data_IF_127090913978
#
_entry.id   IF_127090913978
#
_cell.length_a   1.000
_cell.length_b   1.000
_cell.length_c   1.000
_cell.angle_alpha   90.00
_cell.angle_beta   90.00
_cell.angle_gamma   90.00
#
_symmetry.space_group_name_H-M   'P 1'
#
loop_
_entity.id
_entity.type
_entity.pdbx_description
1 polymer ?
#
# COMPACT_ATOMS: atom_id res chain seq x y z
N UNK A 1 45.39 -83.49 -48.83
CA UNK A 1 44.77 -83.17 -47.17
C UNK A 1 44.91 -81.77 -47.03
N UNK A 2 44.16 -80.42 -47.53
CA UNK A 2 44.19 -79.24 -46.80
C UNK A 2 42.98 -78.44 -47.29
N UNK A 3 41.82 -78.91 -46.71
CA UNK A 3 40.11 -77.99 -46.85
C UNK A 3 39.93 -77.83 -45.50
N UNK A 4 41.00 -76.76 -44.69
CA UNK A 4 40.70 -75.97 -43.53
C UNK A 4 41.39 -74.80 -43.27
N UNK A 5 41.98 -73.79 -44.51
CA UNK A 5 41.95 -72.60 -44.73
C UNK A 5 41.14 -71.53 -45.04
N UNK A 6 40.02 -72.10 -45.59
CA UNK A 6 38.98 -70.88 -46.25
C UNK A 6 37.79 -70.32 -45.22
N UNK A 7 37.47 -70.62 -44.19
CA UNK A 7 36.51 -70.18 -43.38
C UNK A 7 36.61 -69.63 -42.17
N UNK A 8 37.46 -68.95 -42.26
CA UNK A 8 37.61 -68.07 -40.98
C UNK A 8 37.74 -66.57 -41.44
N UNK A 9 38.17 -65.90 -43.19
CA UNK A 9 38.21 -64.75 -43.22
C UNK A 9 36.71 -64.12 -43.17
N UNK A 10 35.41 -64.97 -43.23
CA UNK A 10 33.99 -64.23 -43.43
C UNK A 10 33.21 -64.20 -41.65
N UNK A 11 34.04 -64.70 -40.83
CA UNK A 11 33.72 -64.69 -39.07
C UNK A 11 34.08 -63.23 -38.90
N UNK A 12 35.19 -62.53 -39.28
CA UNK A 12 35.55 -60.87 -38.85
C UNK A 12 34.31 -60.19 -39.60
N UNK A 13 33.98 -60.69 -40.55
CA UNK A 13 33.07 -59.38 -41.57
C UNK A 13 31.30 -59.49 -40.19
N UNK A 14 31.05 -60.12 -39.20
CA UNK A 14 29.72 -59.90 -38.81
C UNK A 14 30.04 -59.27 -37.34
N UNK A 15 31.06 -58.57 -37.11
CA UNK A 15 31.08 -57.74 -36.01
C UNK A 15 29.95 -56.16 -36.30
N UNK A 16 28.76 -56.80 -35.74
CA UNK A 16 27.89 -55.96 -36.64
C UNK A 16 28.42 -54.38 -36.40
N UNK A 17 27.18 -53.49 -37.56
CA UNK A 17 27.42 -52.10 -37.41
C UNK A 17 26.38 -51.88 -35.66
N UNK A 18 26.93 -51.53 -34.43
CA UNK A 18 26.36 -51.10 -33.71
C UNK A 18 25.53 -50.24 -33.85
N UNK A 19 24.44 -50.08 -34.22
CA UNK A 19 23.88 -48.79 -34.62
C UNK A 19 23.90 -48.09 -33.28
N UNK A 20 24.63 -47.05 -33.16
CA UNK A 20 24.59 -46.59 -31.87
C UNK A 20 22.94 -45.34 -31.85
N UNK A 21 22.60 -45.98 -31.38
CA UNK A 21 21.24 -45.09 -30.67
C UNK A 21 22.27 -44.13 -30.41
N UNK A 22 22.45 -42.69 -31.03
CA UNK A 22 22.31 -41.66 -30.62
C UNK A 22 20.78 -41.31 -30.15
N UNK A 23 20.54 -41.29 -28.46
CA UNK A 23 19.45 -40.71 -28.12
C UNK A 23 20.07 -39.29 -27.64
N UNK A 24 19.45 -38.55 -27.99
CA UNK A 24 19.89 -36.68 -27.65
C UNK A 24 19.39 -36.53 -26.29
N UNK A 25 19.90 -37.04 -25.32
CA UNK A 25 19.97 -36.85 -23.88
C UNK A 25 20.64 -35.21 -23.86
N UNK A 26 19.64 -33.84 -24.09
CA UNK A 26 19.50 -32.82 -23.07
C UNK A 26 20.30 -32.93 -22.01
N UNK A 27 21.48 -33.24 -21.50
CA UNK A 27 22.17 -32.75 -20.29
C UNK A 27 22.40 -31.25 -20.89
N UNK A 28 22.19 -30.57 -19.59
CA UNK A 28 22.40 -29.11 -19.14
C UNK A 28 23.79 -29.53 -18.45
N UNK A 29 25.33 -28.76 -19.39
CA UNK A 29 26.29 -28.91 -19.19
C UNK A 29 27.02 -28.54 -17.59
N UNK A 30 27.45 -29.19 -17.01
CA UNK A 30 28.08 -28.85 -15.84
C UNK A 30 29.15 -27.32 -15.84
N UNK A 31 28.96 -26.91 -16.57
CA UNK A 31 29.63 -25.64 -16.44
C UNK A 31 28.52 -24.53 -16.50
N UNK A 32 27.44 -24.87 -16.76
CA UNK A 32 26.30 -23.87 -17.07
C UNK A 32 26.01 -23.08 -15.97
N UNK A 33 26.02 -24.16 -14.64
CA UNK A 33 25.94 -23.85 -12.99
C UNK A 33 26.81 -22.52 -12.58
N UNK A 34 27.83 -22.68 -12.57
CA UNK A 34 28.92 -22.32 -12.45
C UNK A 34 29.60 -20.65 -13.09
N UNK A 35 28.84 -20.66 -14.33
CA UNK A 35 28.43 -19.85 -15.22
C UNK A 35 28.09 -19.10 -15.11
N UNK A 36 26.33 -19.46 -14.69
CA UNK A 36 25.13 -18.44 -13.83
C UNK A 36 25.84 -17.60 -12.71
N UNK A 37 26.21 -18.45 -12.12
CA UNK A 37 26.98 -18.01 -10.58
C UNK A 37 27.59 -16.84 -10.82
N UNK A 38 28.33 -17.42 -11.69
CA UNK A 38 29.74 -15.66 -11.80
C UNK A 38 29.09 -14.96 -12.37
N UNK A 39 28.25 -14.59 -13.73
CA UNK A 39 27.38 -13.51 -14.22
C UNK A 39 26.61 -12.60 -13.32
N UNK A 40 25.91 -13.55 -12.21
CA UNK A 40 24.73 -12.45 -11.12
C UNK A 40 25.89 -12.04 -10.66
N UNK A 41 26.56 -12.92 -9.87
CA UNK A 41 27.56 -12.14 -8.94
C UNK A 41 27.87 -10.49 -9.66
N UNK A 42 28.59 -10.69 -10.99
CA UNK A 42 29.41 -9.46 -11.96
C UNK A 42 28.22 -8.55 -11.81
N UNK A 43 26.54 -9.26 -12.05
CA UNK A 43 25.59 -8.17 -12.44
C UNK A 43 25.10 -7.70 -10.78
N UNK A 44 25.62 -7.88 -9.89
CA UNK A 44 24.71 -7.40 -8.59
C UNK A 44 26.55 -6.64 -8.29
N UNK A 45 27.10 -6.43 -9.15
CA UNK A 45 28.52 -5.80 -8.26
C UNK A 45 28.62 -4.34 -9.53
N UNK A 46 27.54 -4.65 -10.53
CA UNK A 46 27.33 -3.48 -11.18
C UNK A 46 26.29 -2.42 -10.87
N UNK A 47 26.04 -2.77 -9.87
CA UNK A 47 25.05 -1.34 -9.34
C UNK A 47 23.35 -1.92 -9.41
N UNK A 48 22.58 -1.06 -8.89
CA UNK A 48 20.99 -1.35 -9.23
C UNK A 48 20.98 -0.85 -10.69
N UNK A 49 20.11 -2.23 -11.07
CA UNK A 49 19.31 -2.59 -12.40
C UNK A 49 17.57 -1.66 -12.02
N UNK A 50 17.33 -1.51 -13.00
CA UNK A 50 15.83 -0.95 -13.04
C UNK A 50 15.00 -2.58 -13.07
N UNK A 51 14.07 -2.64 -12.33
CA UNK A 51 13.58 -3.64 -11.34
C UNK A 51 12.66 -3.74 -13.00
N UNK A 52 12.85 -5.09 -13.49
CA UNK A 52 11.94 -5.59 -14.87
C UNK A 52 10.49 -5.83 -14.32
N UNK A 53 9.33 -5.35 -14.88
CA UNK A 53 8.17 -5.76 -14.65
C UNK A 53 7.50 -7.09 -14.21
N UNK A 54 7.01 -7.80 -13.43
CA UNK A 54 6.64 -8.87 -13.38
C UNK A 54 6.20 -9.72 -14.22
N UNK A 55 5.44 -8.94 -14.88
CA UNK A 55 4.94 -9.51 -16.21
C UNK A 55 5.34 -9.86 -17.44
N UNK A 56 6.59 -9.16 -17.42
CA UNK A 56 7.48 -9.99 -18.40
C UNK A 56 8.30 -11.08 -18.67
N UNK A 57 8.20 -11.76 -17.27
CA UNK A 57 8.46 -13.78 -16.85
C UNK A 57 7.71 -14.53 -17.19
N UNK A 58 8.29 -15.36 -17.82
CA UNK A 58 7.57 -15.98 -18.28
C UNK A 58 6.86 -16.87 -17.67
N UNK A 59 7.02 -17.41 -16.58
CA UNK A 59 6.19 -18.15 -15.43
C UNK A 59 4.74 -17.05 -14.84
N UNK A 60 4.10 -16.16 -15.49
CA UNK A 60 3.92 -14.98 -15.52
C UNK A 60 2.52 -15.39 -16.22
N UNK A 61 1.00 -15.92 -15.65
CA UNK A 61 -0.21 -15.64 -16.46
C UNK A 61 -0.91 -15.13 -15.49
N UNK A 62 -1.75 -13.20 -15.85
CA UNK A 62 -2.31 -12.94 -15.64
C UNK A 62 -3.70 -13.13 -15.20
N UNK A 63 -4.85 -14.06 -15.89
CA UNK A 63 -5.75 -14.31 -15.51
C UNK A 63 -5.88 -15.29 -13.99
N UNK A 64 -4.90 -16.44 -14.14
CA UNK A 64 -4.18 -16.97 -12.82
C UNK A 64 -4.27 -15.98 -11.57
N UNK A 65 -3.41 -15.24 -11.82
CA UNK A 65 -3.15 -14.18 -11.34
C UNK A 65 -4.26 -13.16 -10.71
N UNK A 66 -5.31 -12.65 -11.58
CA UNK A 66 -6.49 -11.71 -11.00
C UNK A 66 -7.24 -13.05 -10.13
N UNK A 67 -7.48 -14.13 -10.72
CA UNK A 67 -8.29 -15.35 -9.94
C UNK A 67 -7.51 -15.38 -8.85
N UNK A 68 -6.27 -15.33 -8.53
CA UNK A 68 -5.78 -15.65 -7.01
C UNK A 68 -5.75 -14.72 -6.43
N UNK A 69 -5.49 -13.46 -6.98
CA UNK A 69 -5.70 -11.85 -6.22
C UNK A 69 -7.33 -12.22 -5.53
N UNK A 70 -8.32 -12.35 -5.87
CA UNK A 70 -9.98 -12.55 -5.61
C UNK A 70 -10.07 -13.27 -4.39
N UNK A 71 -9.26 -14.50 -4.52
CA UNK A 71 -9.25 -16.08 -3.49
C UNK A 71 -8.48 -15.06 -2.02
N UNK A 72 -7.53 -14.44 -2.35
CA UNK A 72 -6.58 -14.29 -1.71
C UNK A 72 -7.43 -13.47 -0.49
N UNK A 73 -8.02 -12.18 -1.00
CA UNK A 73 -8.28 -11.45 -0.24
C UNK A 73 -9.56 -11.81 0.26
N UNK A 74 -10.06 -13.32 0.13
CA UNK A 74 -11.82 -13.76 0.33
C UNK A 74 -12.50 -12.72 -0.05
N UNK A 75 -12.63 -12.16 -1.65
CA UNK A 75 -13.47 -11.54 -1.93
C UNK A 75 -14.26 -11.91 -2.99
N UNK A 76 -15.31 -11.28 -3.46
CA UNK A 76 -16.07 -11.64 -4.43
C UNK A 76 -16.11 -10.83 -5.69
N UNK A 77 -15.31 -10.58 -6.25
CA UNK A 77 -15.14 -10.00 -7.26
C UNK A 77 -15.66 -10.12 -8.86
N UNK A 78 -16.21 -9.39 -9.25
CA UNK A 78 -16.53 -9.77 -11.00
C UNK A 78 -15.58 -9.29 -11.54
N UNK A 79 -14.99 -10.59 -12.02
CA UNK A 79 -13.75 -10.79 -13.07
C UNK A 79 -13.72 -9.77 -14.17
N UNK A 80 -14.59 -9.48 -14.54
CA UNK A 80 -14.99 -7.95 -15.32
C UNK A 80 -14.15 -6.94 -15.62
N UNK A 81 -15.05 -6.67 -14.48
CA UNK A 81 -14.69 -5.86 -13.24
C UNK A 81 -13.89 -5.39 -12.26
N UNK A 82 -13.13 -6.40 -12.35
CA UNK A 82 -11.76 -6.72 -11.80
C UNK A 82 -10.69 -6.37 -12.71
N UNK A 83 -10.97 -6.52 -13.93
CA UNK A 83 -10.03 -6.77 -15.06
C UNK A 83 -9.76 -5.22 -15.55
N UNK A 84 -11.38 -4.60 -15.61
CA UNK A 84 -11.56 -3.04 -15.86
C UNK A 84 -10.43 -2.31 -14.66
N UNK A 85 -11.09 -2.75 -13.57
CA UNK A 85 -10.31 -1.43 -12.76
C UNK A 85 -8.78 -1.91 -12.87
N UNK A 86 -8.60 -2.98 -12.64
CA UNK A 86 -6.48 -3.48 -13.31
C UNK A 86 -6.33 -2.21 -14.50
N UNK A 87 -7.24 -2.11 -15.07
CA UNK A 87 -6.51 -1.60 -16.53
C UNK A 87 -6.43 0.60 -16.47
N UNK A 88 -5.41 0.88 -16.61
CA UNK A 88 -5.12 2.10 -16.88
C UNK A 88 -5.50 2.71 -17.76
N UNK A 89 -5.65 3.90 -17.72
CA UNK A 89 -5.93 5.07 -18.89
C UNK A 89 -4.43 5.06 -20.02
N UNK A 90 -3.68 5.20 -19.36
CA UNK A 90 -2.01 5.48 -19.77
C UNK A 90 -1.54 3.81 -20.57
N UNK A 91 -2.09 2.78 -20.11
CA UNK A 91 -1.68 1.33 -20.99
C UNK A 91 -2.54 1.37 -22.46
N UNK A 92 -4.27 2.02 -22.49
CA UNK A 92 -4.94 1.64 -23.54
C UNK A 92 -4.17 2.90 -24.48
N UNK A 93 -3.56 4.07 -23.84
CA UNK A 93 -2.78 5.27 -24.68
C UNK A 93 -1.41 4.25 -25.37
N UNK A 94 -0.59 3.77 -24.84
CA UNK A 94 0.66 2.77 -25.10
C UNK A 94 0.18 1.73 -26.41
N UNK A 95 -1.19 0.66 -25.90
CA UNK A 95 -1.10 -0.06 -26.55
C UNK A 95 -1.41 0.58 -28.10
N UNK A 96 -2.35 1.48 -28.25
CA UNK A 96 -3.21 2.50 -29.63
C UNK A 96 -1.77 2.61 -29.76
N UNK A 97 -0.84 3.54 -29.35
CA UNK A 97 0.58 3.89 -30.37
C UNK A 97 1.31 2.72 -30.72
N UNK A 98 1.77 1.55 -29.68
CA UNK A 98 2.30 0.59 -30.68
C UNK A 98 1.73 0.05 -31.65
N UNK A 99 0.10 -0.23 -32.18
CA UNK A 99 -0.68 -0.63 -32.94
C UNK A 99 -0.48 0.57 -33.69
N UNK A 100 -0.40 1.57 -33.78
CA UNK A 100 -0.25 2.41 -35.11
C UNK A 100 1.22 1.81 -35.73
N UNK A 101 2.12 1.80 -34.48
CA UNK A 101 3.58 2.25 -35.08
C UNK A 101 3.75 0.40 -36.03
N UNK A 102 3.07 -0.52 -36.20
CA UNK A 102 3.14 -2.00 -36.60
C UNK A 102 2.36 -1.32 -37.67
N UNK A 103 1.43 -0.53 -37.84
CA UNK A 103 0.76 -0.13 -38.91
C UNK A 103 -0.16 -0.41 -38.83
N UNK A 104 -1.27 -0.82 -38.05
CA UNK A 104 -2.50 -0.57 -37.74
C UNK A 104 -3.36 0.38 -37.63
N UNK A 105 -4.22 1.05 -38.86
CA UNK A 105 -4.55 2.04 -38.79
C UNK A 105 -5.94 2.71 -38.16
N UNK A 106 -6.59 1.45 -37.70
CA UNK A 106 -7.65 1.88 -37.20
C UNK A 106 -7.87 0.71 -35.44
N UNK A 107 -7.07 0.81 -34.48
CA UNK A 107 -6.95 0.22 -33.33
C UNK A 107 -8.26 0.36 -32.71
N UNK A 108 -9.12 -0.99 -32.50
CA UNK A 108 -10.01 -0.72 -31.88
C UNK A 108 -9.91 -2.04 -30.52
N UNK A 109 -9.42 -0.96 -29.59
CA UNK A 109 -9.37 -2.14 -27.99
C UNK A 109 -10.68 -2.29 -27.55
N UNK A 110 -11.52 -3.04 -27.62
CA UNK A 110 -12.30 -3.61 -27.31
C UNK A 110 -12.25 -3.92 -25.28
N UNK A 111 -11.24 -2.69 -24.81
CA UNK A 111 -10.92 -2.39 -23.22
C UNK A 111 -11.67 -1.35 -22.91
N UNK A 112 -12.10 -1.34 -21.74
CA UNK A 112 -12.27 0.00 -20.68
C UNK A 112 -10.96 0.44 -19.89
N UNK A 113 -11.50 1.82 -19.64
CA UNK A 113 -10.71 2.16 -18.42
C UNK A 113 -11.36 2.24 -17.44
N UNK A 114 -10.24 2.39 -16.49
CA UNK A 114 -10.72 2.31 -14.95
C UNK A 114 -11.36 4.03 -14.56
N UNK A 115 -11.10 5.17 -15.41
CA UNK A 115 -11.55 6.41 -14.87
C UNK A 115 -13.09 6.47 -14.34
N UNK A 116 -14.15 6.13 -14.73
CA UNK A 116 -15.24 6.13 -14.09
C UNK A 116 -15.38 5.76 -12.93
N UNK A 117 -14.50 4.24 -12.74
CA UNK A 117 -14.22 3.65 -11.23
C UNK A 117 -14.07 4.12 -10.54
N UNK A 118 -12.64 4.98 -10.80
CA UNK A 118 -11.88 6.08 -9.99
C UNK A 118 -12.60 6.73 -9.11
N UNK A 119 -13.61 7.80 -10.13
CA UNK A 119 -14.20 8.64 -10.05
C UNK A 119 -15.55 8.45 -8.61
N UNK A 120 -16.16 6.93 -8.83
CA UNK A 120 -17.15 6.73 -8.55
C UNK A 120 -16.15 6.35 -6.82
N UNK A 121 -15.02 5.61 -6.36
CA UNK A 121 -14.53 4.89 -5.60
C UNK A 121 -14.03 5.63 -4.83
N UNK A 122 -13.42 7.23 -5.31
CA UNK A 122 -12.62 8.02 -4.24
C UNK A 122 -14.16 8.60 -3.57
N UNK A 123 -15.35 8.74 -3.77
CA UNK A 123 -16.35 9.23 -3.41
C UNK A 123 -16.92 8.25 -2.43
N UNK A 124 -16.72 7.40 -2.76
CA UNK A 124 -17.30 6.40 -2.17
C UNK A 124 -16.67 5.75 -0.82
N UNK A 125 -15.42 5.92 -0.71
CA UNK A 125 -14.14 6.09 0.21
C UNK A 125 -14.30 7.00 1.21
N UNK A 126 -14.16 8.44 0.33
CA UNK A 126 -14.57 9.55 1.13
C UNK A 126 -15.82 9.47 2.43
N UNK A 127 -16.82 9.02 1.91
CA UNK A 127 -17.56 8.54 2.89
C UNK A 127 -17.82 7.74 3.61
N UNK A 128 -17.21 6.29 3.56
CA UNK A 128 -16.81 5.30 4.41
C UNK A 128 -15.74 5.83 5.27
N UNK A 129 -14.85 6.50 5.21
CA UNK A 129 -13.70 6.76 5.89
C UNK A 129 -14.11 7.92 6.69
N UNK A 130 -14.91 8.42 6.45
CA UNK A 130 -15.25 10.02 7.07
C UNK A 130 -16.45 9.37 8.31
N UNK A 131 -17.77 8.29 7.86
CA UNK A 131 -18.47 7.75 8.21
C UNK A 131 -18.15 7.23 9.55
N UNK A 132 -17.01 6.24 9.24
CA UNK A 132 -16.47 5.18 10.13
C UNK A 132 -15.27 6.51 11.48
N UNK A 133 -14.80 7.16 11.33
CA UNK A 133 -13.85 8.10 11.97
C UNK A 133 -14.85 8.54 13.20
N UNK A 134 -16.21 8.96 12.54
CA UNK A 134 -17.09 9.54 13.43
C UNK A 134 -17.37 8.47 14.46
N UNK A 135 -18.07 7.43 14.10
CA UNK A 135 -18.52 6.57 14.50
C UNK A 135 -17.86 6.27 15.61
N UNK A 136 -16.29 5.98 15.65
CA UNK A 136 -15.19 5.68 16.49
C UNK A 136 -14.52 6.55 17.30
N UNK A 137 -14.36 7.79 16.71
CA UNK A 137 -14.36 9.15 17.56
C UNK A 137 -15.23 10.26 18.19
N UNK A 138 -16.32 9.46 18.74
CA UNK A 138 -17.32 10.48 19.04
C UNK A 138 -16.77 11.78 19.90
N UNK A 139 -15.81 11.51 20.44
CA UNK A 139 -15.29 13.14 21.29
C UNK A 139 -13.98 13.74 20.64
N UNK A 140 -13.83 13.45 18.98
CA UNK A 140 -13.41 14.00 18.29
C UNK A 140 -13.65 15.21 17.59
N UNK A 141 -13.13 16.51 17.41
CA UNK A 141 -13.63 17.94 16.73
C UNK A 141 -14.02 17.05 15.22
N UNK A 142 -14.77 18.08 14.97
CA UNK A 142 -14.74 18.02 13.36
C UNK A 142 -13.05 18.17 12.73
N UNK A 143 -12.34 19.70 13.24
CA UNK A 143 -11.11 19.52 12.54
C UNK A 143 -9.89 18.57 12.74
N UNK A 144 -10.31 17.37 13.43
CA UNK A 144 -9.68 16.08 13.87
C UNK A 144 -9.95 15.16 12.74
N UNK A 145 -11.23 14.82 12.82
CA UNK A 145 -11.93 14.28 11.60
C UNK A 145 -11.60 14.26 10.30
N UNK A 146 -11.52 15.55 9.77
CA UNK A 146 -11.08 16.08 8.41
C UNK A 146 -9.57 15.92 8.34
N UNK A 147 -8.55 16.14 9.27
CA UNK A 147 -7.32 16.06 9.44
C UNK A 147 -7.02 14.52 9.36
N UNK A 148 -7.78 13.49 9.64
CA UNK A 148 -7.61 12.08 9.53
C UNK A 148 -8.02 11.33 8.46
N UNK A 149 -8.96 11.92 8.04
CA UNK A 149 -9.33 11.79 6.80
C UNK A 149 -8.63 12.26 5.73
N UNK A 150 -7.98 13.00 5.44
CA UNK A 150 -7.14 13.62 4.27
C UNK A 150 -6.02 12.92 4.75
N UNK A 151 -5.55 12.60 5.62
CA UNK A 151 -4.25 11.52 5.62
C UNK A 151 -4.42 10.18 5.05
N UNK A 152 -5.68 9.41 5.39
CA UNK A 152 -5.62 8.48 4.35
C UNK A 152 -6.46 8.56 2.81
N UNK A 153 -6.49 9.65 2.87
CA UNK A 153 -7.23 9.79 1.09
C UNK A 153 -5.65 10.24 0.83
N UNK A 154 -4.71 10.91 1.40
CA UNK A 154 -3.48 11.10 0.67
C UNK A 154 -2.70 9.84 -0.39
N UNK A 155 -2.31 10.52 -1.43
CA UNK A 155 -1.91 9.54 -2.26
C UNK A 155 -1.09 8.26 -1.84
N UNK A 156 -0.12 9.04 -1.18
CA UNK A 156 0.86 8.29 -0.43
C UNK A 156 0.33 7.06 0.23
N UNK A 157 -0.83 7.28 1.20
CA UNK A 157 -1.27 6.17 2.03
C UNK A 157 -2.27 5.18 1.28
N UNK A 158 -2.86 5.90 0.38
CA UNK A 158 -3.53 4.70 -0.43
C UNK A 158 -2.40 4.27 -1.91
N UNK A 159 -1.61 4.93 -2.12
CA UNK A 159 -0.86 4.01 -3.36
C UNK A 159 -0.02 2.92 -2.00
N UNK A 160 0.16 2.77 -0.97
CA UNK A 160 0.52 1.87 0.24
C UNK A 160 -0.13 0.93 0.42
N UNK A 161 -1.53 1.45 0.63
CA UNK A 161 -2.78 0.45 0.54
C UNK A 161 -2.84 -0.46 -0.42
N UNK A 162 -2.89 0.05 -1.93
CA UNK A 162 -2.79 -0.87 -2.79
C UNK A 162 -1.38 -1.68 -2.95
N UNK A 163 -0.32 -1.11 -2.90
CA UNK A 163 1.19 -1.62 -3.00
C UNK A 163 0.80 -3.03 -1.84
N UNK A 164 0.34 -3.01 -0.77
CA UNK A 164 0.47 -4.22 -0.11
C UNK A 164 -0.38 -4.83 0.20
N UNK A 165 -1.57 -4.65 -0.91
CA UNK A 165 -2.71 -5.50 -1.38
C UNK A 165 -2.21 -6.74 -2.17
N UNK A 166 -1.23 -6.43 -3.02
CA UNK A 166 -0.34 -6.86 -4.37
C UNK A 166 -0.72 -6.47 -5.76
N UNK A 167 -1.44 -4.89 -5.90
CA UNK A 167 -1.98 -4.59 -6.81
C UNK A 167 -0.51 -4.37 -8.04
N UNK A 168 0.68 -4.16 -7.43
CA UNK A 168 2.05 -3.30 -7.87
C UNK A 168 2.21 -4.60 -9.48
N UNK A 169 1.74 -5.56 -9.64
CA UNK A 169 2.16 -6.75 -10.38
C UNK A 169 1.16 -7.48 -11.32
N UNK A 170 -0.19 -6.59 -11.10
CA UNK A 170 -1.26 -7.20 -11.66
C UNK A 170 -1.85 -6.00 -12.77
N UNK A 171 -1.14 -4.61 -12.17
CA UNK A 171 -1.82 -3.34 -12.96
C UNK A 171 -1.37 -3.22 -14.22
N UNK A 172 -2.26 -2.82 -15.35
CA UNK A 172 -1.90 -2.66 -16.56
C UNK A 172 -1.45 -1.14 -16.88
N UNK A 173 0.23 -0.60 -16.48
CA UNK A 173 0.34 0.53 -16.71
C UNK A 173 1.51 0.75 -17.54
N UNK A 174 1.76 2.00 -17.81
CA UNK A 174 3.24 2.42 -18.50
C UNK A 174 4.30 2.24 -17.46
N UNK A 175 3.93 3.66 -16.51
CA UNK A 175 5.08 3.65 -15.71
C UNK A 175 4.09 3.35 -14.43
N UNK A 176 4.58 2.53 -13.18
CA UNK A 176 4.12 2.41 -11.43
C UNK A 176 4.11 3.51 -11.30
N UNK A 177 3.46 4.55 -10.57
CA UNK A 177 3.31 5.94 -10.41
C UNK A 177 2.32 5.54 -9.03
N UNK A 178 3.26 6.56 -7.66
CA UNK A 178 1.92 6.45 -6.99
C UNK A 178 0.48 7.14 -7.03
N UNK A 179 0.47 7.62 -7.97
CA UNK A 179 -1.07 8.07 -8.54
C UNK A 179 -1.71 7.06 -9.03
N UNK A 180 -1.16 6.45 -9.90
CA UNK A 180 -1.59 4.68 -10.58
C UNK A 180 -1.99 4.21 -9.42
N UNK A 181 -1.37 3.64 -8.44
CA UNK A 181 -1.57 2.90 -7.48
C UNK A 181 -2.74 3.29 -6.41
N UNK A 182 -2.50 4.60 -6.47
CA UNK A 182 -3.61 5.30 -5.54
C UNK A 182 -5.20 5.15 -6.26
N UNK A 183 -5.21 5.87 -7.80
CA UNK A 183 -6.16 5.07 -8.65
C UNK A 183 -7.01 3.68 -8.54
N UNK A 184 -5.96 2.85 -8.48
CA UNK A 184 -6.50 1.41 -8.96
C UNK A 184 -6.94 1.26 -7.31
N UNK A 185 -6.61 1.77 -6.64
CA UNK A 185 -7.29 1.19 -5.23
C UNK A 185 -8.43 1.91 -4.79
N UNK A 186 -8.84 2.66 -5.52
CA UNK A 186 -10.69 3.77 -5.78
C UNK A 186 -11.20 2.85 -6.66
N UNK A 187 -10.46 2.38 -7.94
CA UNK A 187 -11.21 1.42 -8.95
C UNK A 187 -11.56 0.23 -8.40
N UNK A 188 -10.65 0.11 -7.26
CA UNK A 188 -10.89 -1.55 -7.20
C UNK A 188 -12.26 -1.17 -5.89
N UNK A 189 -11.99 -0.47 -5.29
CA UNK A 189 -13.08 -0.34 -4.01
C UNK A 189 -14.84 -0.11 -4.82
N UNK A 190 -14.45 0.66 -5.99
CA UNK A 190 -15.73 0.91 -6.71
C UNK A 190 -16.52 -0.73 -7.57
N UNK A 191 -15.44 -1.35 -7.74
CA UNK A 191 -15.82 -2.86 -8.18
C UNK A 191 -16.12 -3.39 -7.73
N UNK A 192 -15.51 -3.37 -6.47
CA UNK A 192 -16.27 -4.59 -5.24
C UNK A 192 -17.52 -3.71 -5.29
N UNK A 193 -17.78 -2.77 -4.98
CA UNK A 193 -19.47 -2.46 -4.51
C UNK A 193 -20.33 -2.36 -5.81
N UNK A 194 -19.80 -2.69 -7.17
CA UNK A 194 -20.45 -3.09 -7.91
C UNK A 194 -20.78 -4.29 -7.84
N UNK A 195 -19.70 -5.43 -7.53
CA UNK A 195 -20.11 -6.19 -7.65
C UNK A 195 -20.36 -7.38 -6.64
N UNK A 196 -20.26 -6.58 -5.41
CA UNK A 196 -21.30 -7.26 -4.26
C UNK A 196 -22.15 -6.23 -3.11
N UNK A 197 -21.25 -5.44 -2.61
CA UNK A 197 -22.30 -4.49 -1.62
C UNK A 197 -21.64 -3.54 -1.02
N UNK A 198 -22.28 -2.30 -0.61
CA UNK A 198 -21.63 -0.92 -0.43
C UNK A 198 -20.81 -1.76 1.01
N UNK A 199 -21.66 -1.84 1.67
CA UNK A 199 -21.36 -2.61 3.56
C UNK A 199 -20.41 -3.31 3.47
N UNK A 200 -20.02 -4.43 2.54
CA UNK A 200 -19.00 -4.90 2.43
C UNK A 200 -17.83 -4.70 2.19
N UNK A 201 -18.24 -3.56 0.73
CA UNK A 201 -16.96 -2.54 0.20
C UNK A 201 -16.22 -1.98 1.74
N UNK A 202 -17.24 -1.10 2.59
CA UNK A 202 -16.99 -0.72 3.98
C UNK A 202 -16.06 -1.24 4.71
N UNK A 203 -16.25 -2.80 4.81
CA UNK A 203 -15.30 -3.97 5.60
C UNK A 203 -13.79 -3.67 4.78
N UNK A 204 -14.19 -3.71 3.58
CA UNK A 204 -12.51 -3.70 2.94
C UNK A 204 -11.71 -2.55 2.94
N UNK A 205 -12.40 -1.26 3.04
CA UNK A 205 -11.86 -0.18 3.13
C UNK A 205 -11.41 -0.28 4.54
N UNK A 206 -12.28 -0.68 5.15
CA UNK A 206 -11.54 -0.25 7.08
C UNK A 206 -10.37 -1.43 7.37
N UNK A 207 -10.68 -2.41 6.53
CA UNK A 207 -9.42 -3.81 7.00
C UNK A 207 -8.21 -3.08 6.04
N UNK A 208 -8.02 -2.61 4.69
CA UNK A 208 -7.23 -2.65 4.08
C UNK A 208 -6.60 -0.49 4.69
N UNK A 209 -7.45 -0.15 4.90
CA UNK A 209 -7.09 1.43 4.51
C UNK A 209 -6.98 1.74 5.67
N UNK A 210 -7.69 2.01 6.44
CA UNK A 210 -7.60 2.52 7.59
C UNK A 210 -7.00 1.95 8.92
N UNK A 211 -6.82 0.58 8.68
CA UNK A 211 -5.66 -0.23 9.98
C UNK A 211 -4.35 0.35 9.62
N UNK A 212 -4.31 1.47 8.28
CA UNK A 212 -2.93 2.23 8.37
C UNK A 212 -2.76 3.40 9.32
N UNK A 213 -4.23 3.44 9.86
CA UNK A 213 -3.69 4.56 10.89
C UNK A 213 -3.24 3.99 12.19
N UNK A 214 -2.80 2.71 12.27
CA UNK A 214 -2.25 2.30 13.44
C UNK A 214 -1.31 2.31 13.35
N UNK A 215 -0.58 2.38 12.37
CA UNK A 215 1.02 2.59 12.46
C UNK A 215 1.13 3.86 12.52
N UNK A 216 0.71 4.54 12.90
CA UNK A 216 1.36 6.13 13.09
C UNK A 216 0.35 6.64 14.42
N UNK A 217 1.55 7.66 15.28
CA UNK A 217 0.57 8.20 16.69
C UNK A 217 -0.68 9.44 15.64
N UNK A 218 -1.38 9.49 16.37
CA UNK A 218 -2.91 10.19 15.85
C UNK A 218 -2.20 11.79 15.66
N UNK A 219 -1.88 12.05 17.03
CA UNK A 219 -1.10 13.24 17.24
C UNK A 219 -0.18 13.44 16.16
N UNK A 220 0.55 13.10 15.72
CA UNK A 220 1.63 13.23 14.35
C UNK A 220 0.67 13.54 13.35
N UNK A 221 -0.62 13.19 13.23
CA UNK A 221 -1.62 13.38 12.36
C UNK A 221 -2.08 14.62 12.17
N UNK A 222 -2.71 14.75 13.60
CA UNK A 222 -3.54 16.12 13.64
C UNK A 222 -2.98 17.35 14.61
N UNK A 223 -1.83 18.05 13.53
CA UNK A 223 -0.77 19.23 14.80
C UNK A 223 -1.67 20.46 14.55
N UNK A 224 -2.27 21.13 15.52
CA UNK A 224 -2.85 22.31 15.44
C UNK A 224 -2.00 23.32 15.35
N UNK A 225 -1.39 24.86 14.39
CA UNK A 225 -0.29 25.45 14.14
C UNK A 225 -1.02 26.25 16.03
N UNK A 226 -2.02 26.64 16.55
CA UNK A 226 -2.24 27.28 17.30
C UNK A 226 -2.78 26.64 18.68
N UNK A 227 -2.23 25.24 19.53
CA UNK A 227 -2.75 24.39 20.20
C UNK A 227 -3.36 25.32 21.32
N UNK A 228 -2.61 26.33 22.18
CA UNK A 228 -2.99 26.77 23.20
C UNK A 228 -4.75 28.06 23.09
N UNK A 229 -4.02 28.29 22.06
CA UNK A 229 -5.69 29.01 21.89
C UNK A 229 -6.70 27.94 21.28
N UNK A 230 -6.89 27.11 20.56
CA UNK A 230 -7.56 25.67 20.69
C UNK A 230 -8.26 25.80 21.97
N UNK A 231 -7.43 25.18 22.70
CA UNK A 231 -7.64 25.13 24.45
C UNK A 231 -8.77 26.19 25.18
N UNK A 232 -8.46 27.07 24.93
CA UNK A 232 -8.81 28.54 25.66
C UNK A 232 -9.94 28.52 24.60
N UNK A 233 -10.11 28.36 23.43
CA UNK A 233 -11.77 28.13 22.74
C UNK A 233 -12.43 27.28 23.86
N UNK A 234 -11.82 25.67 23.67
CA UNK A 234 -12.71 25.17 24.20
C UNK A 234 -13.25 25.08 25.46
N UNK A 235 -12.03 25.59 26.59
CA UNK A 235 -12.11 26.29 27.98
C UNK A 235 -13.36 27.20 28.23
N UNK A 236 -13.62 27.97 27.13
CA UNK A 236 -14.39 29.30 26.98
C UNK A 236 -15.63 28.98 27.06
N UNK A 237 -15.79 27.95 25.90
CA UNK A 237 -17.56 26.95 25.64
C UNK A 237 -17.89 26.61 26.57
N UNK A 238 -16.85 25.38 27.93
CA UNK A 238 -16.78 25.18 28.77
C UNK A 238 -17.45 26.01 30.02
N UNK A 239 -17.66 27.44 30.00
CA UNK A 239 -17.82 28.37 30.89
C UNK A 239 -16.58 28.18 31.90
N UNK A 240 -15.65 28.09 31.51
CA UNK A 240 -14.29 27.43 31.98
C UNK A 240 -12.95 28.87 32.05
N UNK A 241 -12.53 28.89 33.30
CA UNK A 241 -11.12 29.95 32.63
C UNK A 241 -9.72 29.43 32.08
N UNK A 242 -9.38 30.57 31.18
CA UNK A 242 -8.21 30.32 30.32
C UNK A 242 -7.00 29.25 31.31
N UNK A 243 -6.47 28.56 30.05
CA UNK A 243 -5.21 28.02 30.51
C UNK A 243 -4.32 28.24 31.23
N UNK A 244 -3.45 28.32 32.44
CA UNK A 244 -2.52 29.09 32.86
C UNK A 244 -1.55 28.74 33.23
N UNK A 245 -0.45 28.44 32.34
CA UNK A 245 0.56 27.51 32.11
C UNK A 245 2.02 28.15 33.29
N UNK A 246 2.35 27.04 33.90
CA UNK A 246 2.98 27.47 35.04
C UNK A 246 4.24 26.32 34.52
N UNK A 247 5.80 26.73 34.65
CA UNK A 247 6.82 25.88 34.92
C UNK A 247 7.00 24.89 36.46
N UNK A 248 6.85 23.75 35.42
CA UNK A 248 7.21 22.66 37.08
C UNK A 248 8.71 22.46 36.93
N UNK A 249 9.57 22.28 36.22
CA UNK A 249 10.72 21.60 36.46
C UNK A 249 11.49 22.38 34.89
N UNK A 250 12.95 22.55 35.31
CA UNK A 250 13.57 22.90 34.16
C UNK A 250 15.22 22.38 34.48
N UNK A 251 15.60 22.02 33.25
CA UNK A 251 16.98 21.36 33.29
C UNK A 251 17.85 21.52 31.88
N UNK A 252 19.02 22.15 32.36
CA UNK A 252 19.86 22.33 31.52
C UNK A 252 19.89 23.51 31.02
N UNK A 253 19.47 24.73 31.73
CA UNK A 253 19.68 25.81 31.90
C UNK A 253 21.19 26.43 31.25
N UNK A 254 20.91 27.17 30.26
CA UNK A 254 22.45 27.85 29.45
C UNK A 254 23.33 26.34 28.69
N UNK A 255 22.99 25.58 28.37
CA UNK A 255 23.21 24.57 27.54
C UNK A 255 22.62 23.92 26.62
N UNK A 256 22.77 23.80 25.11
CA UNK A 256 22.48 23.47 24.29
C UNK A 256 21.38 22.08 24.17
N UNK A 257 20.79 21.73 25.15
CA UNK A 257 20.25 20.39 25.31
C UNK A 257 19.44 21.05 26.54
N UNK A 258 18.83 21.76 26.73
CA UNK A 258 17.73 22.90 27.73
C UNK A 258 16.40 21.93 27.49
N UNK A 259 15.69 21.84 28.85
CA UNK A 259 14.50 20.87 28.83
C UNK A 259 13.31 21.94 29.89
N UNK A 260 12.65 21.84 28.89
CA UNK A 260 11.51 22.51 30.15
C UNK A 260 10.39 21.94 30.26
N UNK A 261 9.85 21.97 31.32
CA UNK A 261 8.50 21.18 31.70
C UNK A 261 7.39 22.11 32.09
N UNK A 262 6.60 22.20 31.43
CA UNK A 262 5.09 23.15 32.21
C UNK A 262 4.10 22.32 32.15
N UNK A 263 3.15 22.92 32.72
CA UNK A 263 2.04 22.48 33.13
C UNK A 263 1.07 23.57 32.64
N UNK A 264 -0.52 23.19 32.39
CA UNK A 264 -1.27 23.71 32.26
C UNK A 264 -2.65 23.58 33.54
N UNK A 265 -2.58 24.82 33.97
CA UNK A 265 -3.93 24.64 34.97
C UNK A 265 -4.87 25.55 34.55
N UNK A 266 -6.36 24.98 35.19
CA UNK A 266 -7.31 25.73 35.02
C UNK A 266 -8.33 25.20 36.52
N UNK A 267 -8.55 26.93 36.76
CA UNK A 267 -8.87 26.94 38.05
C UNK A 267 -8.39 26.66 39.44
N UNK A 268 -6.81 26.65 38.91
CA UNK A 268 -6.14 25.47 40.39
C UNK A 268 -6.30 24.51 40.02
N UNK A 269 -7.00 23.77 39.49
CA UNK A 269 -6.47 21.79 38.76
C UNK A 269 -5.90 21.97 37.45
N UNK A 270 -4.83 20.45 37.62
CA UNK A 270 -4.06 20.58 37.10
C UNK A 270 -4.96 19.74 35.46
N UNK A 271 -4.61 20.40 34.03
CA UNK A 271 -4.88 19.28 33.15
C UNK A 271 -4.20 18.43 32.39
N UNK A 272 -2.61 19.58 32.51
CA UNK A 272 -2.32 18.25 31.60
C UNK A 272 -0.35 19.44 31.67
N UNK A 273 0.68 18.38 31.01
CA UNK A 273 1.82 18.96 31.12
C UNK A 273 2.47 18.66 29.76
N UNK A 274 3.59 19.08 29.37
CA UNK A 274 4.34 18.91 28.29
C UNK A 274 5.65 18.88 28.41
N UNK A 275 6.93 18.36 27.96
CA UNK A 275 8.32 18.66 27.60
C UNK A 275 8.34 19.85 26.17
N UNK A 276 9.57 20.40 26.48
CA UNK A 276 10.25 21.29 24.75
C UNK A 276 11.58 21.76 25.18
N UNK A 277 12.02 22.09 24.09
CA UNK A 277 13.47 22.66 23.97
C UNK A 277 12.97 23.89 24.00
N UNK A 278 12.33 24.56 23.91
CA UNK A 278 11.69 26.15 24.48
C UNK A 278 10.51 26.11 25.16
N UNK A 279 10.00 26.95 25.86
CA UNK A 279 8.84 27.46 26.96
C UNK A 279 7.39 27.37 25.84
N UNK A 280 8.21 27.99 24.67
CA UNK A 280 6.36 27.93 23.93
C UNK A 280 6.34 26.66 23.42
N UNK A 281 7.40 26.02 22.89
CA UNK A 281 7.09 24.02 22.44
C UNK A 281 6.89 23.79 23.76
N UNK A 282 7.49 23.66 24.60
CA UNK A 282 6.47 22.91 25.55
C UNK A 282 5.39 23.46 26.50
N UNK A 283 4.77 24.61 26.35
CA UNK A 283 3.34 24.88 26.39
C UNK A 283 2.67 24.37 25.53
N UNK A 284 2.64 24.74 24.41
CA UNK A 284 2.07 23.78 22.62
C UNK A 284 2.47 22.32 23.33
N UNK A 285 3.24 21.68 23.33
CA UNK A 285 3.27 20.23 23.71
C UNK A 285 2.13 20.03 24.96
N UNK A 286 2.52 20.75 26.11
CA UNK A 286 1.50 20.70 27.03
C UNK A 286 -0.30 20.77 26.21
N UNK A 287 -0.60 21.58 25.37
CA UNK A 287 -1.83 21.86 24.71
C UNK A 287 -2.20 20.69 24.11
N UNK A 288 -1.41 20.17 23.81
CA UNK A 288 -1.63 19.25 22.14
C UNK A 288 -2.16 18.04 23.23
N UNK A 289 -1.26 17.61 24.56
CA UNK A 289 -1.52 16.74 25.40
C UNK A 289 -3.01 16.64 25.98
N UNK A 290 -3.40 18.12 26.46
CA UNK A 290 -4.74 18.23 26.89
C UNK A 290 -5.85 17.65 25.81
N UNK A 291 -5.55 18.14 24.61
CA UNK A 291 -6.00 18.41 23.37
C UNK A 291 -6.38 16.74 23.10
N UNK A 292 -5.92 16.23 23.08
CA UNK A 292 -6.05 15.03 22.57
C UNK A 292 -6.42 13.64 23.90
N UNK A 293 -6.33 14.59 25.15
CA UNK A 293 -7.28 13.80 26.05
C UNK A 293 -8.53 13.91 25.73
N UNK A 294 -9.00 15.61 25.64
CA UNK A 294 -10.42 15.60 25.43
C UNK A 294 -10.97 14.82 24.36
N UNK A 295 -10.13 14.47 22.95
CA UNK A 295 -10.79 13.93 21.92
C UNK A 295 -10.40 12.68 21.89
N UNK A 296 -9.88 12.29 23.00
CA UNK A 296 -9.77 10.73 22.66
C UNK A 296 -8.57 10.16 22.13
N UNK A 297 -7.44 10.53 21.34
CA UNK A 297 -5.97 10.31 21.02
C UNK A 297 -4.86 9.78 21.26
N UNK A 298 -4.84 10.14 22.90
CA UNK A 298 -4.06 9.60 23.65
C UNK A 298 -3.75 8.15 23.72
N UNK A 299 -2.46 7.74 23.87
CA UNK A 299 -1.98 6.49 23.97
C UNK A 299 -2.63 5.46 25.12
N UNK A 300 -2.79 6.37 25.82
CA UNK A 300 -3.87 5.77 27.01
C UNK A 300 -4.95 5.80 26.98
N UNK A 301 -5.93 6.28 25.70
CA UNK A 301 -7.07 5.96 25.18
C UNK A 301 -7.52 4.63 24.84
N UNK A 302 -8.72 4.61 24.80
CA UNK A 302 -9.51 3.74 24.27
C UNK A 302 -8.69 3.63 22.93
N UNK A 303 -8.38 2.08 22.56
CA UNK A 303 -8.28 2.05 20.65
C UNK A 303 -8.82 2.00 20.05
N UNK A 304 -8.68 2.36 18.92
CA UNK A 304 -9.36 2.26 18.07
C UNK A 304 -9.91 1.14 17.88
N UNK A 305 -11.27 0.96 17.61
CA UNK A 305 -12.15 -0.34 17.30
C UNK A 305 -12.45 -0.57 15.67
N UNK A 306 -10.96 -1.46 15.11
CA UNK A 306 -11.09 -1.89 13.80
C UNK A 306 -12.22 -2.86 13.56
N UNK A 307 -13.36 -3.71 14.76
CA UNK A 307 -13.92 -4.69 14.40
C UNK A 307 -15.17 -4.00 14.27
N UNK A 308 -15.65 -2.75 14.20
CA UNK A 308 -17.13 -2.45 14.12
C UNK A 308 -17.27 -2.67 12.53
N UNK A 309 -18.87 -2.59 12.25
CA UNK A 309 -19.08 -2.74 11.03
C UNK A 309 -19.67 -1.57 10.52
N UNK A 310 -19.47 -0.92 9.42
CA UNK A 310 -19.70 0.27 9.09
C UNK A 310 -21.46 -0.20 8.39
N UNK A 311 -22.38 0.83 8.17
CA UNK A 311 -23.65 0.31 7.54
C UNK A 311 -23.82 2.19 6.77
N UNK A 312 -23.73 1.92 5.69
CA UNK A 312 -23.79 3.12 4.77
C UNK A 312 -25.05 3.05 4.72
N UNK A 313 -25.65 4.34 4.80
CA UNK A 313 -27.50 4.62 4.56
C UNK A 313 -27.70 4.70 3.15
N UNK A 314 -28.21 3.74 2.66
CA UNK A 314 -28.66 3.45 1.81
C UNK A 314 -29.35 4.69 1.07
#
# INVERSE_FOLDING_TARGET
MNVLRSCVKTIILNKGVRSVNHEGQRYIKRWVAPTQRAITKRKRALGEQPEPKRSTFLEWNRSAEVYAFNERLSESFNMEKLEQAFTNRSYIIQEEQRQKEIGIENPILAIQDNTELVRKGEKLTSEIVQTYLVQVLPQASEDVIISLHDYLLSEEILAKAAFHIGTKDIILTEAIAQKTLADTFFALVAALAESVDANHTANFVRDFLIVILAEKDLTEIWNPDNPVELLNNILQKQNRSSAEPRLIAQVGENTLEVVYHIALYCDKEFLGSGFGQTIQEAKDTAAINVLSRIFGLLDSSKPIKFNKTIHLSS
#
